data_IF_956489553621
#
_entry.id   IF_956489553621
#
_cell.length_a   1.000
_cell.length_b   1.000
_cell.length_c   1.000
_cell.angle_alpha   90.00
_cell.angle_beta   90.00
_cell.angle_gamma   90.00
#
_symmetry.space_group_name_H-M   'P 1'
#
loop_
_entity.id
_entity.type
_entity.pdbx_description
1 polymer ?
#
# COMPACT_ATOMS: atom_id res chain seq x y z
N UNK A 1 25.65 -21.57 12.59
CA UNK A 1 24.51 -20.66 12.28
C UNK A 1 23.55 -20.96 12.87
N UNK A 2 23.49 -19.98 14.00
CA UNK A 2 22.39 -20.03 14.95
C UNK A 2 22.21 -18.27 15.16
N UNK A 3 21.16 -17.62 15.09
CA UNK A 3 21.14 -16.35 15.61
C UNK A 3 21.26 -15.46 14.45
N UNK A 4 20.65 -15.21 14.16
CA UNK A 4 20.28 -13.69 12.94
C UNK A 4 18.36 -13.36 12.86
N UNK A 5 17.53 -13.63 13.99
CA UNK A 5 16.04 -13.94 13.37
C UNK A 5 15.66 -13.54 14.50
N UNK A 6 15.96 -12.36 15.52
CA UNK A 6 15.38 -11.38 16.07
C UNK A 6 15.54 -10.03 16.10
N UNK A 7 15.12 -9.83 14.93
CA UNK A 7 15.46 -7.93 14.65
C UNK A 7 14.05 -7.30 14.38
N UNK A 8 12.86 -8.30 14.50
CA UNK A 8 11.78 -7.64 13.77
C UNK A 8 10.72 -7.36 15.30
N UNK A 9 10.85 -7.94 16.36
CA UNK A 9 10.23 -6.95 17.33
C UNK A 9 10.92 -6.34 18.28
N UNK A 10 11.68 -5.56 18.07
CA UNK A 10 12.46 -3.93 19.13
C UNK A 10 11.33 -2.73 18.57
N UNK A 11 10.26 -2.69 17.96
CA UNK A 11 9.58 -1.07 17.68
C UNK A 11 8.41 -0.60 18.93
N UNK A 12 8.31 -1.87 19.72
CA UNK A 12 7.22 -1.52 21.01
C UNK A 12 7.09 -1.10 22.01
N UNK A 13 8.49 -0.09 21.68
CA UNK A 13 8.47 0.55 23.57
C UNK A 13 9.15 1.86 23.23
N UNK A 14 8.33 3.36 23.03
CA UNK A 14 8.89 4.28 23.39
C UNK A 14 8.18 5.03 24.30
N UNK A 15 9.10 5.58 25.55
CA UNK A 15 7.93 6.05 26.39
C UNK A 15 8.42 7.82 26.49
N UNK A 16 7.68 8.52 27.30
CA UNK A 16 7.94 9.69 27.45
C UNK A 16 8.87 10.12 26.99
N UNK A 17 9.38 11.74 25.80
CA UNK A 17 10.58 12.24 25.22
C UNK A 17 10.86 13.36 26.41
N UNK A 18 12.26 13.42 26.39
CA UNK A 18 13.17 14.41 27.29
C UNK A 18 13.93 14.87 26.20
N UNK A 19 13.73 16.61 26.13
CA UNK A 19 14.19 17.75 25.05
C UNK A 19 15.54 17.51 25.07
N UNK A 20 15.96 17.13 24.13
CA UNK A 20 17.87 17.56 23.88
C UNK A 20 17.85 18.08 21.98
N UNK A 21 18.55 18.85 21.98
CA UNK A 21 18.11 19.61 20.52
C UNK A 21 19.10 18.92 19.60
N UNK A 22 18.89 17.45 19.42
CA UNK A 22 19.72 17.38 18.25
C UNK A 22 18.80 16.86 17.56
N UNK A 23 18.91 17.43 15.60
CA UNK A 23 17.88 17.20 15.30
C UNK A 23 18.09 15.49 14.71
N UNK A 24 18.68 14.84 14.90
CA UNK A 24 18.69 13.60 14.19
C UNK A 24 18.48 12.61 15.28
N UNK A 25 17.54 11.95 16.08
CA UNK A 25 17.20 11.37 16.97
C UNK A 25 16.93 10.00 16.10
N UNK A 26 17.84 9.08 15.91
CA UNK A 26 17.05 8.05 15.16
C UNK A 26 16.80 6.82 16.05
N UNK A 27 15.71 6.32 15.37
CA UNK A 27 15.13 5.10 16.96
C UNK A 27 15.99 3.88 17.27
N UNK A 28 16.87 3.57 19.03
CA UNK A 28 17.42 2.43 19.21
C UNK A 28 18.48 2.94 18.30
N UNK A 29 19.80 1.86 18.34
CA UNK A 29 20.73 2.01 17.57
C UNK A 29 21.12 2.07 16.07
N UNK A 30 19.89 2.22 16.00
CA UNK A 30 20.06 2.73 14.45
C UNK A 30 21.25 4.23 13.71
N UNK A 31 21.89 3.97 12.66
CA UNK A 31 22.63 4.78 12.15
C UNK A 31 22.33 4.72 10.55
N UNK A 32 23.09 6.03 10.04
CA UNK A 32 22.71 6.67 8.80
C UNK A 32 23.47 5.70 7.81
N UNK A 33 23.07 5.03 6.51
CA UNK A 33 23.25 4.27 5.72
C UNK A 33 25.11 4.76 5.11
N UNK A 34 25.10 6.26 5.45
CA UNK A 34 26.99 6.24 4.72
C UNK A 34 27.56 6.24 5.91
N UNK A 35 26.97 6.41 6.83
CA UNK A 35 27.97 5.81 8.37
C UNK A 35 28.22 4.62 8.09
N UNK A 36 27.41 3.24 8.24
CA UNK A 36 27.33 2.12 7.98
C UNK A 36 28.33 1.58 6.99
N UNK A 37 28.42 2.44 5.75
CA UNK A 37 29.35 1.83 4.43
C UNK A 37 30.58 2.14 5.24
N UNK A 38 30.83 4.06 5.32
CA UNK A 38 32.21 3.87 6.24
C UNK A 38 33.16 3.31 6.82
N UNK A 39 31.59 2.88 8.39
CA UNK A 39 32.27 1.84 9.05
C UNK A 39 32.81 0.39 8.66
N UNK A 40 31.89 -0.18 7.44
CA UNK A 40 32.44 -1.02 7.07
C UNK A 40 33.67 -0.79 6.00
N UNK A 41 33.33 -0.45 5.50
CA UNK A 41 35.12 0.08 4.81
C UNK A 41 35.89 0.15 5.23
N UNK A 42 36.17 1.15 6.64
CA UNK A 42 37.34 1.00 7.41
C UNK A 42 37.65 -0.15 7.92
N UNK A 43 36.81 -1.12 8.52
CA UNK A 43 37.05 -2.77 8.40
C UNK A 43 37.82 -3.55 7.69
N UNK A 44 37.53 -3.18 6.66
CA UNK A 44 38.02 -3.38 4.85
C UNK A 44 39.63 -2.73 5.13
N UNK A 45 40.16 -1.85 5.87
CA UNK A 45 41.48 -1.64 5.57
C UNK A 45 41.68 -0.18 5.19
N UNK A 46 40.17 0.25 4.55
CA UNK A 46 40.18 1.57 3.98
C UNK A 46 40.02 2.74 4.90
N UNK A 47 40.48 2.96 6.41
CA UNK A 47 40.21 3.82 7.26
C UNK A 47 40.66 5.28 6.97
N UNK A 48 41.71 5.58 6.40
CA UNK A 48 41.79 7.02 5.61
C UNK A 48 40.81 7.69 4.51
N UNK A 49 40.55 6.95 3.85
CA UNK A 49 39.88 7.00 2.90
C UNK A 49 37.51 7.25 3.01
N UNK A 50 37.53 6.86 4.34
CA UNK A 50 36.29 6.44 4.82
C UNK A 50 35.97 7.29 6.49
N UNK A 51 36.90 8.08 6.04
CA UNK A 51 37.38 8.97 7.71
C UNK A 51 36.22 10.31 7.68
N UNK A 52 34.75 9.89 7.41
CA UNK A 52 34.08 10.81 7.50
C UNK A 52 33.83 10.94 8.62
N UNK A 53 33.18 12.27 8.98
CA UNK A 53 32.64 12.53 10.71
C UNK A 53 31.26 13.21 10.28
N UNK A 54 30.66 13.71 8.81
CA UNK A 54 29.23 14.09 8.44
C UNK A 54 29.44 13.84 6.82
N UNK A 55 27.85 14.26 6.77
CA UNK A 55 27.58 14.03 5.24
C UNK A 55 27.96 15.08 4.36
N UNK A 56 27.86 16.31 4.61
CA UNK A 56 29.33 17.63 4.57
C UNK A 56 30.29 17.51 3.43
N UNK A 57 31.33 16.53 4.03
CA UNK A 57 32.27 16.07 3.73
C UNK A 57 32.07 15.05 2.41
N UNK A 58 31.42 13.80 2.33
CA UNK A 58 31.32 13.13 1.24
C UNK A 58 30.02 14.36 0.50
N UNK A 59 29.41 15.30 0.33
CA UNK A 59 28.74 16.09 -0.59
C UNK A 59 30.18 16.79 -1.48
N UNK A 60 30.86 17.50 -0.59
CA UNK A 60 32.17 18.35 -1.04
C UNK A 60 32.53 17.49 -1.97
N UNK A 61 33.36 16.49 -1.13
CA UNK A 61 33.90 15.76 -1.85
C UNK A 61 33.09 15.04 -3.58
N UNK A 62 32.28 14.63 -3.35
CA UNK A 62 31.60 14.60 -4.71
C UNK A 62 31.08 15.72 -5.57
N UNK A 63 30.58 16.73 -5.05
CA UNK A 63 30.66 18.07 -5.73
C UNK A 63 32.15 18.09 -6.95
N UNK A 64 33.34 18.24 -6.07
CA UNK A 64 34.35 18.26 -6.81
C UNK A 64 34.79 17.12 -7.32
N UNK A 65 34.76 15.84 -7.25
CA UNK A 65 34.51 14.89 -7.96
C UNK A 65 33.39 15.54 -9.64
N UNK A 66 32.94 16.03 -9.24
CA UNK A 66 32.07 16.27 -10.76
C UNK A 66 32.38 16.97 -11.70
N UNK A 67 33.68 17.81 -11.38
CA UNK A 67 33.87 18.68 -12.30
C UNK A 67 35.25 18.36 -12.73
N UNK A 68 36.46 17.07 -12.22
CA UNK A 68 37.59 16.75 -12.60
C UNK A 68 37.44 16.36 -13.88
N UNK A 69 38.09 16.78 -14.68
CA UNK A 69 38.17 16.69 -16.43
C UNK A 69 36.88 16.60 -17.20
N UNK A 70 35.90 17.27 -16.28
CA UNK A 70 34.32 17.72 -17.16
C UNK A 70 34.77 18.43 -18.25
N UNK A 71 35.35 19.44 -18.11
CA UNK A 71 35.43 20.82 -19.12
C UNK A 71 33.81 20.73 -19.95
N UNK A 72 32.92 20.87 -19.44
CA UNK A 72 31.76 20.98 -19.63
C UNK A 72 31.28 18.98 -21.33
N UNK A 73 31.98 18.25 -20.93
CA UNK A 73 31.83 17.23 -21.96
C UNK A 73 30.42 16.18 -21.57
N UNK A 74 30.18 16.41 -19.90
CA UNK A 74 29.07 15.78 -19.41
C UNK A 74 28.49 17.07 -18.52
N UNK A 75 26.69 16.23 -18.70
CA UNK A 75 25.94 17.73 -18.60
C UNK A 75 26.02 17.79 -16.82
N UNK A 76 25.97 16.71 -16.05
CA UNK A 76 26.47 16.78 -14.33
C UNK A 76 27.49 17.48 -13.84
N UNK A 77 27.69 18.49 -13.36
CA UNK A 77 28.58 19.04 -13.05
C UNK A 77 27.99 20.26 -11.81
N UNK A 78 28.53 19.91 -10.55
CA UNK A 78 28.07 20.62 -9.26
C UNK A 78 29.24 20.88 -8.50
N UNK A 79 30.29 21.16 -9.37
CA UNK A 79 31.85 21.15 -8.66
C UNK A 79 31.65 22.65 -7.83
N UNK A 80 30.78 23.73 -8.52
CA UNK A 80 30.83 25.48 -7.68
C UNK A 80 30.27 25.24 -6.44
N UNK A 81 30.34 23.36 -5.82
CA UNK A 81 29.54 23.13 -4.12
C UNK A 81 30.63 22.60 -3.57
N UNK A 82 31.77 22.49 -4.36
CA UNK A 82 32.89 21.63 -3.98
C UNK A 82 33.79 22.25 -2.52
N UNK A 83 33.04 23.89 -2.42
CA UNK A 83 34.22 24.66 -1.62
C UNK A 83 32.68 25.04 -0.09
N UNK A 84 31.99 24.41 -0.30
CA UNK A 84 30.60 24.59 0.92
C UNK A 84 31.67 24.33 2.27
N UNK A 85 31.11 25.49 3.35
CA UNK A 85 31.64 25.00 4.40
C UNK A 85 29.88 24.14 5.06
N UNK A 86 30.87 23.59 6.24
CA UNK A 86 29.04 23.04 6.81
C UNK A 86 27.86 23.88 7.23
N UNK A 87 28.28 25.29 7.62
CA UNK A 87 27.14 26.30 7.88
C UNK A 87 26.28 26.23 6.75
N UNK A 88 27.14 26.34 5.08
CA UNK A 88 27.00 27.08 4.08
C UNK A 88 25.88 25.83 2.99
N UNK A 89 26.41 23.98 3.51
CA UNK A 89 26.04 23.12 3.19
C UNK A 89 24.73 23.25 3.74
N UNK A 90 24.46 23.25 5.11
CA UNK A 90 23.52 23.03 5.82
C UNK A 90 21.91 24.11 5.69
N UNK A 91 22.68 25.09 5.26
CA UNK A 91 21.85 26.56 4.85
C UNK A 91 21.53 26.28 3.63
N UNK A 92 22.30 25.54 2.52
CA UNK A 92 21.96 25.06 1.06
C UNK A 92 20.47 24.89 0.70
N UNK A 93 20.01 26.15 0.10
CA UNK A 93 18.60 25.88 -1.03
C UNK A 93 18.67 25.08 -2.40
N UNK A 94 17.68 24.53 -2.44
CA UNK A 94 17.17 23.53 -3.50
C UNK A 94 18.14 24.23 -4.71
N UNK A 95 19.01 23.76 -5.42
CA UNK A 95 19.76 24.32 -6.91
C UNK A 95 19.11 23.00 -7.59
N UNK A 96 19.13 23.49 -9.05
CA UNK A 96 19.02 22.63 -10.20
C UNK A 96 20.56 22.96 -11.19
N UNK A 97 21.63 21.36 -10.62
CA UNK A 97 22.66 20.77 -11.63
C UNK A 97 22.08 21.58 -13.16
N UNK A 98 23.16 21.67 -13.89
CA UNK A 98 24.37 22.12 -13.22
C UNK A 98 25.06 23.29 -12.47
N UNK A 99 25.88 23.20 -11.79
CA UNK A 99 26.48 24.44 -10.92
C UNK A 99 27.60 24.16 -11.01
N UNK A 100 28.93 24.75 -12.30
CA UNK A 100 30.14 24.09 -12.41
C UNK A 100 31.05 25.34 -11.59
N UNK A 101 30.78 26.54 -11.01
CA UNK A 101 31.17 27.66 -10.20
C UNK A 101 30.65 28.14 -9.23
N UNK A 102 31.47 28.61 -8.13
CA UNK A 102 30.88 28.97 -6.71
C UNK A 102 30.32 30.41 -7.03
N UNK A 103 28.70 30.07 -6.37
CA UNK A 103 27.97 31.47 -6.78
C UNK A 103 26.92 31.24 -7.84
N UNK A 104 27.08 30.20 -8.69
CA UNK A 104 26.27 30.01 -9.62
C UNK A 104 24.68 29.78 -9.40
N UNK A 105 23.80 30.79 -9.39
CA UNK A 105 22.03 30.75 -9.55
C UNK A 105 21.79 28.93 -9.66
N UNK A 106 22.37 28.04 -10.17
CA UNK A 106 21.97 26.73 -10.96
C UNK A 106 21.16 27.02 -12.32
N UNK A 107 21.26 25.96 -13.25
CA UNK A 107 20.93 25.89 -14.04
C UNK A 107 19.18 25.32 -14.37
N UNK A 108 18.79 26.80 -14.48
CA UNK A 108 16.97 26.23 -15.00
C UNK A 108 16.50 25.48 -16.04
N UNK A 109 17.10 25.33 -17.31
CA UNK A 109 16.96 24.45 -18.01
C UNK A 109 17.99 24.12 -19.23
N UNK A 110 18.49 22.72 -19.64
CA UNK A 110 19.12 22.38 -19.53
C UNK A 110 19.44 22.45 -21.45
N UNK A 111 20.33 22.89 -22.35
CA UNK A 111 20.25 22.64 -23.81
C UNK A 111 20.47 23.97 -24.80
N UNK A 112 20.12 24.96 -23.84
CA UNK A 112 19.83 26.78 -24.13
C UNK A 112 20.45 26.91 -25.46
N UNK A 113 21.37 26.18 -25.32
CA UNK A 113 22.58 26.84 -26.25
C UNK A 113 22.67 26.07 -27.78
N UNK A 114 21.85 24.74 -27.32
CA UNK A 114 21.93 23.80 -28.62
C UNK A 114 23.02 22.81 -28.74
N UNK A 115 23.77 23.11 -27.55
CA UNK A 115 24.91 22.14 -27.50
C UNK A 115 25.03 20.88 -26.58
N UNK A 116 25.27 19.80 -27.24
CA UNK A 116 24.90 18.20 -26.58
C UNK A 116 25.87 17.93 -26.28
N UNK A 117 26.57 17.00 -25.38
CA UNK A 117 27.42 15.96 -24.68
C UNK A 117 27.65 14.85 -25.55
N UNK A 118 27.93 15.54 -26.80
CA UNK A 118 28.62 14.87 -27.95
C UNK A 118 29.63 15.17 -28.37
N UNK A 119 31.11 14.69 -28.94
CA UNK A 119 32.41 15.49 -29.32
C UNK A 119 31.98 16.19 -30.26
N UNK A 120 31.36 16.45 -31.53
CA UNK A 120 30.77 17.35 -32.22
C UNK A 120 29.37 18.51 -31.79
N UNK A 121 28.99 18.59 -30.38
CA UNK A 121 28.36 19.45 -29.47
C UNK A 121 26.33 19.09 -30.39
N UNK A 122 25.99 18.40 -31.41
CA UNK A 122 25.13 17.82 -32.17
C UNK A 122 24.28 16.70 -31.23
N UNK A 123 22.61 17.11 -31.68
CA UNK A 123 21.62 16.20 -31.28
C UNK A 123 22.14 14.78 -32.11
N UNK A 124 21.45 13.70 -31.38
CA UNK A 124 21.56 12.60 -32.89
C UNK A 124 20.10 12.32 -32.40
N UNK A 125 20.03 12.32 -33.97
CA UNK A 125 18.35 11.32 -34.06
C UNK A 125 18.71 10.06 -34.43
N UNK A 126 17.66 9.45 -33.88
CA UNK A 126 17.77 7.86 -33.92
C UNK A 126 16.53 7.03 -34.48
N UNK A 127 16.78 6.35 -35.24
CA UNK A 127 15.70 6.10 -36.09
C UNK A 127 14.72 4.76 -35.36
N UNK A 128 13.83 4.62 -34.13
CA UNK A 128 13.59 3.34 -33.93
C UNK A 128 12.50 2.71 -34.62
N UNK A 129 12.73 1.31 -34.92
CA UNK A 129 11.77 0.56 -35.54
C UNK A 129 11.15 -0.16 -34.32
N UNK A 130 9.65 0.07 -34.65
CA UNK A 130 8.52 -0.59 -33.72
C UNK A 130 8.64 -1.87 -33.35
N UNK A 131 9.21 -2.49 -32.22
CA UNK A 131 9.45 -3.85 -31.83
C UNK A 131 8.26 -4.48 -31.33
N UNK A 132 7.80 -5.71 -31.34
CA UNK A 132 6.68 -6.57 -30.55
C UNK A 132 6.97 -6.90 -29.81
N UNK A 133 6.02 -6.86 -28.00
CA UNK A 133 6.98 -7.76 -26.54
C UNK A 133 7.20 -9.21 -26.89
N UNK A 134 8.43 -9.52 -26.28
CA UNK A 134 8.95 -10.90 -26.95
C UNK A 134 8.23 -12.07 -26.67
N UNK A 135 7.60 -11.86 -25.28
CA UNK A 135 6.36 -12.65 -24.95
C UNK A 135 4.93 -12.21 -25.31
N UNK A 136 4.59 -12.93 -26.29
CA UNK A 136 3.06 -12.26 -26.84
C UNK A 136 2.27 -13.39 -26.14
N UNK A 137 0.79 -12.88 -25.98
CA UNK A 137 -0.57 -13.75 -25.47
C UNK A 137 -0.46 -15.17 -26.26
N UNK A 138 -1.08 -15.95 -26.06
CA UNK A 138 -1.63 -17.00 -26.71
C UNK A 138 -3.12 -17.25 -26.40
N UNK A 139 -3.02 -18.75 -26.84
CA UNK A 139 -4.72 -19.29 -25.74
C UNK A 139 -4.51 -19.82 -24.34
N UNK A 140 -3.07 -20.22 -24.01
CA UNK A 140 -3.11 -20.30 -23.01
C UNK A 140 -3.06 -19.29 -21.37
N UNK A 141 -2.52 -17.67 -22.05
CA UNK A 141 -2.29 -16.92 -21.64
C UNK A 141 -2.82 -15.46 -22.35
N UNK A 142 -4.12 -15.54 -22.51
CA UNK A 142 -4.52 -14.36 -23.40
C UNK A 142 -4.46 -13.06 -23.00
N UNK A 143 -4.50 -12.75 -21.80
CA UNK A 143 -4.42 -11.42 -21.60
C UNK A 143 -2.88 -10.32 -20.80
N UNK A 144 -3.09 -9.81 -21.33
CA UNK A 144 -1.79 -9.03 -21.20
C UNK A 144 -1.96 -8.10 -19.38
N UNK A 145 -1.02 -8.74 -18.41
CA UNK A 145 -0.64 -8.04 -16.90
C UNK A 145 -0.14 -6.65 -17.23
N UNK A 146 -0.17 -5.76 -17.23
CA UNK A 146 -0.06 -4.67 -16.74
C UNK A 146 0.51 -3.95 -15.41
N UNK A 147 1.41 -3.41 -14.92
CA UNK A 147 1.18 -3.44 -13.57
C UNK A 147 1.78 -2.47 -13.14
N UNK A 148 1.30 -1.39 -12.17
CA UNK A 148 1.30 0.15 -11.72
C UNK A 148 1.24 0.66 -10.18
N UNK A 149 0.92 1.41 -9.99
CA UNK A 149 0.90 2.12 -8.87
C UNK A 149 -0.59 2.72 -8.49
N UNK A 150 -0.80 2.44 -7.21
CA UNK A 150 -1.80 3.21 -6.76
C UNK A 150 -1.20 4.63 -5.86
N UNK A 151 -1.94 5.62 -5.24
CA UNK A 151 -1.74 6.96 -5.07
C UNK A 151 -1.64 6.85 -3.19
N UNK A 152 -2.52 6.35 -2.83
CA UNK A 152 -1.76 6.02 -1.38
C UNK A 152 -0.85 4.94 -0.57
N UNK A 153 -0.27 4.12 -1.76
CA UNK A 153 1.04 2.93 -1.14
C UNK A 153 1.91 3.61 -2.16
N UNK A 154 2.88 3.53 -1.17
CA UNK A 154 4.41 3.57 -1.71
C UNK A 154 5.09 2.53 -1.79
N UNK A 155 5.90 2.17 -3.20
CA UNK A 155 5.83 1.12 -3.80
C UNK A 155 5.66 -0.75 -2.47
N UNK A 156 7.01 -1.09 -1.84
CA UNK A 156 7.06 -2.19 -0.84
C UNK A 156 6.21 -1.90 0.36
N UNK A 157 4.83 -0.74 0.45
CA UNK A 157 4.71 0.08 1.86
C UNK A 157 5.43 -0.15 2.89
N UNK A 158 6.50 -0.37 2.72
CA UNK A 158 7.46 -0.19 3.83
C UNK A 158 7.47 1.12 4.91
N UNK A 159 6.94 2.09 4.68
CA UNK A 159 6.54 3.34 5.28
C UNK A 159 5.10 3.29 5.10
N UNK A 160 4.15 3.78 4.11
CA UNK A 160 3.22 3.93 4.10
C UNK A 160 1.88 2.64 4.06
N UNK A 161 2.71 0.57 4.40
CA UNK A 161 2.11 0.02 5.30
C UNK A 161 1.83 0.17 6.56
N UNK A 162 2.25 1.50 7.10
CA UNK A 162 2.15 1.59 8.56
C UNK A 162 1.30 2.88 9.11
N UNK A 163 1.09 3.76 8.08
CA UNK A 163 -0.10 4.54 7.94
C UNK A 163 -1.60 3.87 8.06
N UNK A 164 -2.54 4.16 8.62
CA UNK A 164 -4.07 3.29 8.86
C UNK A 164 -4.84 4.10 8.07
N UNK A 165 -4.74 5.30 8.08
CA UNK A 165 -5.71 6.27 6.63
C UNK A 165 -5.40 5.48 5.39
N UNK A 166 -3.92 5.51 4.94
CA UNK A 166 -3.46 4.86 3.75
C UNK A 166 -3.91 3.55 3.82
N UNK A 167 -3.45 2.95 4.67
CA UNK A 167 -4.06 1.32 4.00
C UNK A 167 -5.67 0.61 4.19
N UNK A 168 -6.10 1.98 5.06
CA UNK A 168 -7.57 1.79 5.09
C UNK A 168 -8.40 2.19 3.79
N UNK A 169 -7.61 3.05 2.90
CA UNK A 169 -8.44 3.46 1.74
C UNK A 169 -8.66 2.63 0.37
N UNK A 170 -7.13 1.61 0.05
CA UNK A 170 -6.85 0.73 -0.28
C UNK A 170 -6.76 -0.65 0.26
N UNK A 171 -7.82 -1.68 1.04
CA UNK A 171 -7.16 -2.72 1.71
C UNK A 171 -6.58 -3.70 1.07
N UNK A 172 -6.53 -4.44 -0.03
CA UNK A 172 -6.62 -4.97 -0.65
C UNK A 172 -5.65 -5.53 -1.78
N UNK A 173 -4.93 -6.15 -2.46
CA UNK A 173 -4.46 -6.09 -3.44
C UNK A 173 -5.67 -6.73 -4.57
N UNK A 174 -5.95 -5.77 -5.76
CA UNK A 174 -6.56 -6.16 -6.52
C UNK A 174 -6.18 -6.82 -7.90
N UNK A 175 -7.05 -7.15 -8.62
CA UNK A 175 -7.10 -6.88 -10.06
C UNK A 175 -8.03 -6.30 -10.92
N UNK A 176 -8.06 -5.69 -11.70
CA UNK A 176 -8.92 -4.72 -12.54
C UNK A 176 -8.44 -5.35 -13.71
N UNK A 177 -9.71 -5.03 -14.18
CA UNK A 177 -10.45 -5.86 -15.58
C UNK A 177 -11.58 -4.72 -16.49
N UNK A 178 -11.86 -4.94 -17.63
CA UNK A 178 -12.97 -4.94 -18.21
C UNK A 178 -13.91 -5.38 -18.21
N UNK A 179 -15.30 -5.12 -17.88
CA UNK A 179 -16.47 -6.23 -17.07
C UNK A 179 -16.88 -7.07 -18.59
N UNK A 180 -16.54 -6.97 -19.61
CA UNK A 180 -16.87 -7.98 -21.19
C UNK A 180 -15.71 -8.96 -21.10
N UNK A 181 -14.38 -9.23 -20.50
CA UNK A 181 -13.61 -9.81 -20.09
C UNK A 181 -13.73 -11.06 -18.83
N UNK A 182 -14.34 -10.04 -17.63
CA UNK A 182 -14.45 -10.67 -16.65
C UNK A 182 -15.54 -11.74 -17.08
N UNK A 183 -16.46 -11.55 -17.67
CA UNK A 183 -17.71 -12.77 -18.26
C UNK A 183 -17.22 -13.78 -18.77
N UNK A 184 -15.72 -13.64 -19.98
CA UNK A 184 -14.70 -14.79 -20.74
C UNK A 184 -13.97 -15.76 -19.46
N UNK A 185 -13.95 -15.22 -18.40
CA UNK A 185 -13.46 -15.60 -17.17
C UNK A 185 -14.25 -16.25 -15.89
N UNK A 186 -15.43 -15.97 -16.34
CA UNK A 186 -16.81 -16.19 -15.23
C UNK A 186 -16.42 -15.71 -13.80
N UNK A 187 -15.65 -14.75 -13.72
CA UNK A 187 -15.71 -14.17 -12.64
C UNK A 187 -16.72 -12.66 -12.24
N UNK A 188 -16.73 -12.28 -11.11
CA UNK A 188 -17.76 -11.40 -10.36
C UNK A 188 -17.10 -10.56 -9.84
N UNK A 189 -17.52 -9.20 -9.86
CA UNK A 189 -16.72 -8.25 -8.95
C UNK A 189 -16.64 -8.61 -7.88
N UNK A 190 -15.64 -8.54 -6.81
CA UNK A 190 -15.94 -8.85 -5.45
C UNK A 190 -15.08 -9.72 -4.92
N UNK A 191 -15.04 -10.35 -6.17
CA UNK A 191 -14.45 -12.24 -6.14
C UNK A 191 -12.95 -12.37 -6.09
N UNK A 192 -12.68 -13.37 -5.54
CA UNK A 192 -10.97 -13.61 -5.56
C UNK A 192 -11.12 -14.13 -6.97
N UNK A 193 -9.61 -14.02 -7.49
CA UNK A 193 -9.10 -14.41 -9.07
C UNK A 193 -7.98 -14.89 -8.24
N UNK A 194 -7.24 -15.75 -9.38
CA UNK A 194 -6.20 -15.87 -9.75
C UNK A 194 -5.49 -15.50 -10.68
N UNK A 195 -4.29 -14.77 -10.79
CA UNK A 195 -4.05 -14.16 -11.68
C UNK A 195 -2.63 -15.55 -11.73
N UNK A 196 -2.19 -15.73 -13.11
CA UNK A 196 -1.12 -16.86 -13.26
C UNK A 196 -0.47 -16.46 -14.65
N UNK A 197 0.78 -16.68 -14.74
CA UNK A 197 1.76 -16.63 -15.87
C UNK A 197 2.50 -18.07 -16.26
N UNK A 198 3.68 -17.76 -16.48
CA UNK A 198 4.67 -18.77 -16.62
C UNK A 198 5.66 -18.88 -15.52
N UNK A 199 5.77 -17.60 -15.03
CA UNK A 199 6.44 -17.43 -13.93
C UNK A 199 5.65 -17.51 -12.83
N UNK A 200 4.37 -17.48 -12.47
CA UNK A 200 4.07 -17.44 -10.95
C UNK A 200 2.33 -16.98 -11.09
N UNK A 201 1.95 -16.96 -9.79
CA UNK A 201 0.74 -16.66 -9.86
C UNK A 201 0.65 -15.60 -8.25
N UNK A 202 -0.52 -15.07 -8.79
CA UNK A 202 -0.89 -14.52 -7.58
C UNK A 202 -2.64 -14.93 -7.31
N UNK A 203 -3.21 -14.06 -6.12
CA UNK A 203 -4.57 -14.20 -5.81
C UNK A 203 -4.85 -12.38 -5.64
N UNK A 204 -5.83 -11.91 -6.25
CA UNK A 204 -6.56 -10.31 -6.17
C UNK A 204 -8.01 -10.25 -5.90
N UNK A 205 -8.17 -9.75 -5.31
CA UNK A 205 -10.08 -9.32 -5.29
C UNK A 205 -10.16 -8.52 -6.44
N UNK A 206 -11.08 -9.07 -7.77
CA UNK A 206 -11.57 -8.39 -8.80
C UNK A 206 -12.24 -7.69 -8.92
N UNK A 207 -11.70 -6.12 -9.68
CA UNK A 207 -12.44 -5.40 -9.75
C UNK A 207 -12.65 -5.00 -11.28
N UNK A 208 -14.04 -4.84 -11.70
CA UNK A 208 -14.17 -3.91 -13.07
C UNK A 208 -14.11 -2.60 -13.03
N UNK A 209 -13.66 -1.68 -14.62
CA UNK A 209 -12.98 -0.96 -14.84
C UNK A 209 -13.98 -0.60 -16.10
N UNK A 210 -14.49 -0.15 -16.64
CA UNK A 210 -14.55 0.20 -18.18
C UNK A 210 -13.21 1.40 -18.76
N UNK A 211 -12.29 1.61 -17.83
CA UNK A 211 -11.33 2.15 -18.40
C UNK A 211 -10.02 1.19 -18.53
N UNK A 212 -10.07 0.24 -18.33
CA UNK A 212 -8.92 -0.82 -18.65
C UNK A 212 -9.89 -1.39 -19.93
N UNK A 213 -8.49 -1.21 -21.09
CA UNK A 213 -8.83 -1.77 -22.01
C UNK A 213 -8.68 -3.21 -22.35
N UNK A 214 -10.02 -3.99 -22.94
CA UNK A 214 -10.19 -5.21 -23.26
C UNK A 214 -9.46 -5.72 -23.85
N UNK A 215 -8.54 -7.04 -23.03
CA UNK A 215 -7.43 -7.88 -23.21
C UNK A 215 -6.13 -7.57 -22.24
N UNK A 216 -6.81 -6.52 -21.53
CA UNK A 216 -5.80 -6.46 -20.68
C UNK A 216 -6.47 -6.64 -19.15
N UNK A 217 -5.21 -6.68 -17.83
CA UNK A 217 -5.76 -6.63 -16.56
C UNK A 217 -4.68 -5.27 -16.22
N UNK A 218 -5.00 -4.90 -15.19
CA UNK A 218 -4.08 -4.12 -14.38
C UNK A 218 -3.84 -4.49 -12.99
N UNK A 219 -3.04 -4.69 -12.14
CA UNK A 219 -2.82 -5.18 -10.84
C UNK A 219 -1.62 -3.88 -10.29
N UNK A 220 -1.58 -3.52 -8.53
CA UNK A 220 -0.89 -2.57 -8.35
C UNK A 220 0.01 -3.58 -8.27
N UNK A 221 1.33 -2.90 -7.42
CA UNK A 221 3.11 -3.46 -7.07
C UNK A 221 3.15 -3.13 -5.55
N UNK A 222 1.63 -3.12 -4.61
CA UNK A 222 1.78 -3.02 -3.25
C UNK A 222 2.43 -4.11 -2.32
N UNK A 223 1.82 -4.65 -2.86
CA UNK A 223 1.29 -5.96 -1.26
C UNK A 223 2.52 -6.89 -1.55
N UNK A 224 2.92 -6.81 -0.30
CA UNK A 224 3.74 -8.12 -0.28
C UNK A 224 3.41 -9.38 0.78
N UNK A 225 4.29 -10.45 1.62
CA UNK A 225 4.27 -11.15 2.08
C UNK A 225 4.15 -11.01 3.72
N UNK A 226 4.52 -9.45 4.11
CA UNK A 226 3.83 -9.25 5.49
C UNK A 226 2.60 -8.31 5.35
N UNK A 227 1.52 -8.06 4.21
CA UNK A 227 0.53 -7.55 4.06
C UNK A 227 -0.72 -8.39 3.35
N UNK A 228 0.06 -9.30 2.83
CA UNK A 228 -0.87 -10.74 2.14
C UNK A 228 -0.30 -11.63 1.74
N UNK A 229 -0.75 -12.59 1.66
CA UNK A 229 -0.44 -14.03 1.63
C UNK A 229 0.08 -14.63 0.09
N UNK A 230 -0.59 -13.72 -0.85
CA UNK A 230 -0.45 -14.69 -2.25
C UNK A 230 -0.65 -13.27 -3.25
N UNK A 231 -0.01 -12.03 -3.14
CA UNK A 231 -0.15 -11.05 -3.66
C UNK A 231 1.38 -10.33 -4.27
N UNK A 232 2.32 -10.70 -4.43
CA UNK A 232 3.65 -10.24 -4.99
C UNK A 232 3.46 -10.64 -6.62
N UNK A 233 2.63 -9.52 -6.84
CA UNK A 233 2.55 -9.07 -8.51
C UNK A 233 3.98 -9.48 -9.31
N UNK A 234 4.91 -8.84 -8.46
CA UNK A 234 6.36 -8.63 -9.46
C UNK A 234 6.53 -10.14 -9.71
N UNK A 235 6.26 -11.10 -9.19
CA UNK A 235 6.53 -13.03 -9.30
C UNK A 235 6.34 -13.34 -10.16
N UNK A 236 5.07 -12.45 -10.87
CA UNK A 236 4.37 -12.51 -12.24
C UNK A 236 5.22 -12.62 -13.65
N UNK A 237 5.45 -11.21 -12.81
CA UNK A 237 6.42 -10.42 -14.29
C UNK A 237 7.57 -11.36 -15.30
N UNK A 238 7.29 -10.65 -16.40
CA UNK A 238 8.35 -11.93 -17.56
C UNK A 238 9.60 -11.18 -17.05
N UNK A 239 11.06 -11.86 -17.04
CA UNK A 239 12.34 -11.54 -17.17
C UNK A 239 12.82 -10.59 -18.00
N UNK A 240 12.19 -10.27 -19.03
CA UNK A 240 12.75 -9.80 -20.29
C UNK A 240 13.16 -8.03 -20.03
N UNK A 241 14.32 -7.86 -20.47
CA UNK A 241 14.90 -6.56 -20.32
C UNK A 241 15.64 -5.76 -21.27
N UNK A 242 15.35 -4.26 -21.28
CA UNK A 242 15.92 -3.75 -22.46
C UNK A 242 17.35 -4.07 -22.36
N UNK A 243 18.00 -4.36 -23.41
CA UNK A 243 19.21 -4.69 -24.08
C UNK A 243 20.55 -3.48 -24.06
N UNK A 244 19.92 -2.40 -23.51
CA UNK A 244 20.86 -1.47 -23.32
C UNK A 244 20.67 -1.24 -22.01
N UNK A 245 19.70 -0.64 -21.35
CA UNK A 245 19.62 0.07 -20.01
C UNK A 245 19.62 -1.27 -19.03
N UNK A 246 18.91 -2.33 -19.23
CA UNK A 246 18.54 -3.44 -18.09
C UNK A 246 17.33 -3.32 -17.48
N UNK A 247 16.67 -2.55 -18.30
CA UNK A 247 15.28 -2.41 -17.53
C UNK A 247 14.12 -3.88 -17.76
N UNK A 248 13.22 -3.29 -16.71
CA UNK A 248 12.65 -5.25 -17.04
C UNK A 248 11.16 -4.62 -17.97
N UNK A 249 10.62 -5.51 -18.66
CA UNK A 249 9.26 -5.20 -19.11
C UNK A 249 8.08 -5.76 -18.59
N UNK A 250 8.03 -4.26 -17.64
CA UNK A 250 7.21 -4.53 -16.03
C UNK A 250 5.73 -4.26 -16.71
N UNK A 251 5.41 -3.82 -18.05
CA UNK A 251 4.22 -3.67 -18.37
C UNK A 251 3.60 -4.44 -19.49
N UNK A 252 4.11 -5.46 -19.79
CA UNK A 252 3.53 -6.28 -20.46
C UNK A 252 4.12 -7.90 -20.01
N UNK A 253 3.08 -8.72 -19.57
CA UNK A 253 3.15 -9.88 -19.59
C UNK A 253 2.11 -10.94 -19.80
N UNK A 254 1.95 -11.82 -20.61
CA UNK A 254 1.22 -12.83 -20.68
C UNK A 254 0.35 -13.75 -19.32
N UNK A 255 -1.10 -13.41 -19.33
CA UNK A 255 -1.48 -13.87 -17.98
C UNK A 255 -2.69 -14.68 -18.29
N UNK A 256 -2.94 -15.61 -17.45
CA UNK A 256 -4.15 -16.39 -17.21
C UNK A 256 -5.33 -15.60 -16.21
N UNK A 257 -6.11 -15.55 -15.67
CA UNK A 257 -7.21 -15.18 -15.42
C UNK A 257 -8.10 -16.13 -14.78
N UNK A 258 -8.46 -17.02 -14.01
CA UNK A 258 -9.46 -17.77 -13.08
C UNK A 258 -9.98 -17.61 -11.73
N UNK A 259 -11.17 -17.95 -11.41
CA UNK A 259 -11.86 -17.56 -10.43
C UNK A 259 -11.07 -18.44 -9.27
N UNK A 260 -11.25 -18.04 -8.18
CA UNK A 260 -10.40 -18.68 -7.08
C UNK A 260 -11.04 -18.93 -5.99
N UNK A 261 -11.85 -20.06 -5.98
CA UNK A 261 -12.93 -20.39 -5.05
C UNK A 261 -12.67 -20.49 -3.58
N UNK A 262 -13.57 -20.05 -3.08
CA UNK A 262 -13.43 -20.30 -1.31
C UNK A 262 -14.23 -21.01 -0.62
N UNK A 263 -14.70 -21.62 0.07
CA UNK A 263 -15.96 -21.89 0.86
C UNK A 263 -16.19 -21.00 2.05
N UNK A 264 -15.33 -20.48 2.00
CA UNK A 264 -15.88 -19.33 3.64
C UNK A 264 -14.89 -18.18 3.09
N UNK A 265 -15.82 -17.09 3.80
CA UNK A 265 -15.31 -15.33 4.24
C UNK A 265 -15.12 -15.23 5.42
N UNK A 266 -14.38 -14.28 5.84
CA UNK A 266 -13.87 -13.93 6.79
C UNK A 266 -12.85 -12.98 7.49
N UNK A 267 -13.16 -12.07 8.33
CA UNK A 267 -11.96 -11.31 9.11
C UNK A 267 -12.26 -10.94 10.13
N UNK A 268 -10.94 -10.69 10.95
CA UNK A 268 -10.52 -10.25 12.12
C UNK A 268 -10.33 -8.64 12.58
N UNK A 269 -10.67 -8.48 13.52
CA UNK A 269 -10.14 -6.97 13.94
C UNK A 269 -9.46 -7.57 15.34
N UNK A 270 -8.12 -6.98 15.39
CA UNK A 270 -7.33 -7.51 16.58
C UNK A 270 -6.28 -5.81 17.10
N UNK A 271 -6.16 -5.96 18.38
CA UNK A 271 -5.18 -5.29 19.07
C UNK A 271 -4.00 -5.38 19.18
N UNK A 272 -3.59 -6.71 18.91
CA UNK A 272 -2.49 -8.11 18.64
C UNK A 272 -2.65 -8.67 17.17
N UNK A 273 -1.05 -9.30 16.62
CA UNK A 273 -0.86 -9.62 15.56
C UNK A 273 -1.97 -11.07 15.95
N UNK A 274 -2.27 -11.86 14.64
CA UNK A 274 -2.73 -13.00 14.84
C UNK A 274 -1.33 -14.31 15.11
N UNK A 275 -1.83 -15.42 14.99
CA UNK A 275 -1.36 -16.64 14.87
C UNK A 275 -1.08 -16.78 13.70
N UNK A 276 -0.02 -17.31 12.99
CA UNK A 276 0.47 -18.00 11.49
C UNK A 276 -0.69 -18.91 11.24
N UNK A 277 -1.95 -19.16 11.30
CA UNK A 277 -2.44 -20.21 10.85
C UNK A 277 -3.02 -20.64 9.26
N UNK A 278 -2.93 -21.62 9.58
CA UNK A 278 -2.91 -22.16 7.69
C UNK A 278 -4.33 -21.57 7.06
N UNK A 279 -4.65 -20.33 6.49
CA UNK A 279 -5.59 -19.60 6.11
C UNK A 279 -5.14 -19.75 4.63
N UNK A 280 -5.98 -20.42 3.88
CA UNK A 280 -5.54 -19.93 2.44
C UNK A 280 -5.51 -19.05 1.42
N UNK A 281 -6.54 -17.67 1.97
CA UNK A 281 -5.84 -16.11 1.99
C UNK A 281 -6.36 -15.07 2.82
N UNK A 282 -5.30 -14.22 3.18
CA UNK A 282 -5.14 -13.28 3.75
C UNK A 282 -4.62 -12.17 3.27
N UNK A 283 -5.27 -11.10 3.65
CA UNK A 283 -4.91 -9.26 3.80
C UNK A 283 -4.37 -8.73 5.14
N UNK A 284 -3.51 -7.86 5.24
CA UNK A 284 -3.19 -6.82 6.57
C UNK A 284 -3.58 -5.95 6.57
N UNK A 285 -4.28 -5.01 6.72
CA UNK A 285 -4.89 -3.70 7.32
C UNK A 285 -4.30 -2.72 8.76
N UNK A 286 -3.95 -1.97 8.73
CA UNK A 286 -3.48 -1.32 10.09
C UNK A 286 -4.69 -0.59 10.04
N UNK A 287 -5.52 -0.58 11.49
CA UNK A 287 -6.53 0.58 12.07
C UNK A 287 -5.88 1.32 12.70
N UNK A 288 -6.51 2.50 13.40
CA UNK A 288 -5.73 3.22 14.72
C UNK A 288 -5.62 2.69 15.56
N UNK A 289 -6.40 1.76 16.24
CA UNK A 289 -6.35 0.96 17.55
C UNK A 289 -6.18 -0.71 17.04
N UNK A 290 -6.17 -0.91 15.99
CA UNK A 290 -6.39 -2.11 15.47
C UNK A 290 -5.20 -2.80 14.07
N UNK A 291 -5.40 -4.11 14.18
CA UNK A 291 -5.12 -4.53 12.80
C UNK A 291 -6.60 -5.66 12.34
N UNK A 292 -6.67 -5.53 11.37
CA UNK A 292 -7.43 -6.13 10.42
C UNK A 292 -7.35 -7.35 9.58
N UNK A 293 -7.49 -8.38 9.48
CA UNK A 293 -7.68 -9.05 8.50
C UNK A 293 -8.39 -9.47 8.00
N UNK A 294 -8.46 -9.27 6.21
CA UNK A 294 -9.51 -10.00 5.60
C UNK A 294 -9.10 -11.79 5.34
N UNK A 295 -9.98 -12.47 5.84
CA UNK A 295 -9.67 -13.95 5.14
C UNK A 295 -10.62 -14.42 3.95
N UNK A 296 -10.05 -15.68 4.10
CA UNK A 296 -10.71 -17.01 3.18
C UNK A 296 -10.08 -18.35 2.82
N UNK A 297 -11.10 -18.89 3.42
CA UNK A 297 -10.38 -20.45 3.22
C UNK A 297 -11.38 -21.40 2.77
N UNK A 298 -10.70 -22.96 2.28
CA UNK A 298 -11.20 -23.48 1.72
C UNK A 298 -11.60 -24.87 2.86
N UNK A 299 -10.67 -25.13 3.38
CA UNK A 299 -11.23 -26.14 5.01
C UNK A 299 -12.22 -25.68 5.65
N UNK A 300 -13.33 -26.02 5.39
CA UNK A 300 -14.72 -26.03 6.55
C UNK A 300 -13.66 -26.66 7.41
N UNK A 301 -14.61 -26.01 9.04
CA UNK A 301 -13.91 -26.28 10.42
C UNK A 301 -15.47 -26.44 11.00
N UNK A 302 -15.39 -27.57 11.69
CA UNK A 302 -16.73 -28.13 12.86
C UNK A 302 -16.57 -26.97 13.72
N UNK A 303 -16.06 -26.73 14.48
CA UNK A 303 -15.52 -26.07 15.73
C UNK A 303 -14.91 -25.05 15.39
N UNK A 304 -15.85 -24.08 14.83
CA UNK A 304 -14.91 -22.55 14.67
C UNK A 304 -14.31 -21.80 16.07
N UNK A 305 -15.08 -21.98 17.18
CA UNK A 305 -15.02 -21.55 18.14
C UNK A 305 -13.16 -21.94 18.89
N UNK A 306 -13.13 -23.29 18.58
CA UNK A 306 -11.41 -23.70 18.94
C UNK A 306 -10.91 -23.38 17.98
N UNK A 307 -10.49 -22.79 16.08
CA UNK A 307 -10.19 -22.36 15.33
C UNK A 307 -9.70 -20.92 16.15
N UNK A 308 -10.90 -19.88 16.36
CA UNK A 308 -10.83 -18.76 16.12
C UNK A 308 -9.95 -18.39 17.93
N UNK A 309 -10.56 -19.12 18.72
CA UNK A 309 -9.49 -19.01 20.15
C UNK A 309 -7.47 -19.26 19.91
N UNK A 310 -7.70 -20.06 19.07
CA UNK A 310 -6.34 -20.70 18.20
C UNK A 310 -5.76 -19.20 17.60
N UNK A 311 -6.91 -18.80 17.07
CA UNK A 311 -6.11 -17.68 16.08
C UNK A 311 -5.80 -16.89 16.94
N UNK A 312 -6.99 -16.34 17.91
CA UNK A 312 -6.76 -15.30 18.81
C UNK A 312 -5.46 -15.32 20.19
N UNK A 313 -5.07 -16.77 19.76
CA UNK A 313 -4.23 -17.16 20.90
C UNK A 313 -4.49 -16.73 22.04
N UNK A 314 -5.87 -17.04 22.33
CA UNK A 314 -6.24 -17.27 23.99
C UNK A 314 -6.60 -18.69 24.20
N UNK A 315 -5.65 -19.23 25.72
CA UNK A 315 -5.60 -20.38 26.01
C UNK A 315 -6.30 -20.21 27.16
N UNK A 316 -6.92 -18.94 28.10
CA UNK A 316 -7.59 -18.80 28.87
C UNK A 316 -9.31 -19.38 28.73
N UNK A 317 -9.16 -20.18 29.65
CA UNK A 317 -10.69 -20.66 29.41
C UNK A 317 -12.02 -19.81 30.04
N UNK A 318 -11.34 -19.16 30.79
CA UNK A 318 -12.21 -18.01 31.85
C UNK A 318 -12.33 -16.77 30.85
N UNK A 319 -11.61 -16.47 29.89
CA UNK A 319 -11.13 -15.23 29.05
C UNK A 319 -12.94 -15.01 28.94
N UNK A 320 -13.18 -13.47 29.00
CA UNK A 320 -14.57 -12.66 28.39
C UNK A 320 -14.23 -13.15 27.26
N UNK A 321 -15.05 -14.17 26.31
CA UNK A 321 -15.55 -14.51 25.19
C UNK A 321 -16.75 -14.54 25.11
N UNK A 322 -17.25 -13.92 23.94
CA UNK A 322 -19.28 -13.37 23.09
C UNK A 322 -18.78 -14.31 22.08
N UNK A 323 -19.48 -15.44 22.07
CA UNK A 323 -19.08 -15.97 20.73
C UNK A 323 -21.06 -16.56 20.33
N UNK A 324 -21.59 -16.64 19.17
CA UNK A 324 -22.31 -16.87 18.17
C UNK A 324 -22.04 -17.77 16.86
N UNK A 325 -22.97 -19.16 17.19
CA UNK A 325 -22.62 -20.14 16.45
C UNK A 325 -23.55 -20.56 15.71
N UNK A 326 -23.85 -21.25 14.02
CA UNK A 326 -24.89 -21.22 13.30
C UNK A 326 -23.88 -22.42 12.38
N UNK A 327 -23.88 -23.80 12.95
CA UNK A 327 -23.04 -24.73 12.06
C UNK A 327 -23.66 -25.08 10.62
N UNK A 328 -25.41 -24.71 10.80
CA UNK A 328 -26.06 -25.14 9.30
C UNK A 328 -25.98 -24.15 8.42
N UNK A 329 -25.92 -23.03 8.88
CA UNK A 329 -25.50 -21.73 8.13
C UNK A 329 -24.02 -21.58 8.04
N UNK A 330 -23.09 -22.25 8.75
CA UNK A 330 -21.40 -22.00 8.44
C UNK A 330 -21.08 -20.74 9.40
N UNK A 331 -22.46 -20.26 9.80
CA UNK A 331 -21.67 -18.54 10.16
C UNK A 331 -21.28 -18.75 11.77
N UNK A 332 -20.45 -18.32 12.18
CA UNK A 332 -19.73 -17.76 13.70
C UNK A 332 -19.64 -16.90 13.34
N UNK A 333 -19.12 -16.29 15.07
CA UNK A 333 -18.91 -14.38 15.43
C UNK A 333 -18.67 -14.99 16.87
N UNK A 334 -17.13 -13.87 17.30
CA UNK A 334 -16.63 -14.07 17.93
C UNK A 334 -16.32 -12.48 18.94
N UNK A 335 -16.21 -12.48 19.72
CA UNK A 335 -15.29 -11.11 20.75
C UNK A 335 -14.87 -11.69 21.82
N UNK A 336 -13.08 -11.64 22.02
CA UNK A 336 -12.45 -11.62 22.86
C UNK A 336 -12.77 -10.22 23.66
N UNK A 337 -13.08 -10.30 25.31
CA UNK A 337 -13.33 -8.69 25.83
C UNK A 337 -11.84 -8.83 26.87
N UNK A 338 -11.19 -7.87 27.04
CA UNK A 338 -10.43 -7.44 28.22
C UNK A 338 -10.64 -6.14 29.03
N UNK A 339 -10.42 -6.27 30.35
CA UNK A 339 -11.13 -5.06 30.94
C UNK A 339 -12.08 -4.37 30.37
N UNK A 340 -13.42 -5.20 30.40
CA UNK A 340 -14.65 -4.63 29.48
C UNK A 340 -14.50 -3.88 28.06
N UNK A 341 -13.28 -3.74 27.61
CA UNK A 341 -12.71 -3.43 26.15
C UNK A 341 -12.54 -4.78 25.03
N UNK A 342 -12.67 -4.52 24.16
CA UNK A 342 -12.78 -5.34 22.94
C UNK A 342 -11.40 -5.36 22.69
N UNK A 343 -10.64 -6.87 22.84
CA UNK A 343 -9.60 -7.35 22.53
C UNK A 343 -9.00 -8.04 21.42
N UNK A 344 -10.08 -8.47 20.31
CA UNK A 344 -10.61 -8.59 19.25
C UNK A 344 -11.87 -9.44 18.96
N UNK A 345 -12.11 -9.20 17.45
CA UNK A 345 -13.35 -9.70 16.94
C UNK A 345 -13.20 -10.72 15.57
N UNK A 346 -13.56 -11.70 15.46
CA UNK A 346 -13.96 -12.57 14.72
C UNK A 346 -15.06 -12.32 13.59
N UNK A 347 -15.38 -12.53 12.60
CA UNK A 347 -16.32 -13.01 11.59
C UNK A 347 -16.31 -14.09 10.66
N UNK A 348 -17.16 -14.77 10.63
CA UNK A 348 -17.25 -16.12 9.36
C UNK A 348 -18.62 -16.10 8.46
N UNK A 349 -18.44 -16.58 7.68
CA UNK A 349 -19.99 -16.97 6.98
C UNK A 349 -19.28 -17.67 5.18
N UNK A 350 -19.98 -18.27 4.95
CA UNK A 350 -19.91 -18.70 3.87
C UNK A 350 -20.15 -17.73 2.57
N UNK A 351 -20.76 -16.66 3.15
CA UNK A 351 -21.27 -15.86 1.90
C UNK A 351 -20.88 -14.22 1.95
N UNK A 352 -20.22 -13.52 1.64
CA UNK A 352 -19.10 -12.69 1.10
C UNK A 352 -20.09 -11.13 2.14
N UNK A 353 -21.46 -11.50 2.35
CA UNK A 353 -22.26 -10.37 3.25
C UNK A 353 -21.89 -10.15 4.79
N UNK A 354 -20.34 -9.86 4.88
CA UNK A 354 -20.06 -9.98 6.55
C UNK A 354 -20.09 -8.31 7.00
N UNK A 355 -19.93 -8.30 8.37
CA UNK A 355 -20.36 -6.74 8.54
C UNK A 355 -19.30 -5.82 8.48
N UNK A 356 -20.37 -4.59 8.42
CA UNK A 356 -19.54 -2.98 8.15
C UNK A 356 -17.95 -3.18 9.05
N UNK A 357 -16.83 -3.14 8.29
CA UNK A 357 -15.79 -2.75 9.49
C UNK A 357 -15.80 -1.41 10.07
N UNK A 358 -16.00 -0.36 9.54
CA UNK A 358 -15.92 0.96 9.81
C UNK A 358 -16.92 0.74 11.03
N UNK A 359 -17.99 0.20 11.53
CA UNK A 359 -19.31 0.43 12.70
C UNK A 359 -18.14 -0.70 13.57
N UNK A 360 -17.32 -1.52 13.50
CA UNK A 360 -16.59 -2.34 14.90
C UNK A 360 -15.75 -1.37 14.76
N UNK A 361 -14.87 -1.07 13.97
CA UNK A 361 -13.55 -0.13 14.26
C UNK A 361 -14.03 1.23 15.19
N UNK A 362 -14.78 1.79 15.11
CA UNK A 362 -15.43 2.68 16.11
C UNK A 362 -15.90 1.98 17.30
N UNK A 363 -16.27 0.44 17.82
CA UNK A 363 -16.06 -0.16 19.07
C UNK A 363 -14.67 -0.42 19.83
N UNK A 364 -12.95 -0.27 18.65
CA UNK A 364 -11.89 -0.16 18.83
C UNK A 364 -12.05 1.41 19.96
N UNK A 365 -12.08 2.31 19.48
CA UNK A 365 -11.71 3.36 20.36
C UNK A 365 -12.84 3.70 21.23
N UNK A 366 -13.73 2.94 21.86
CA UNK A 366 -14.39 2.96 22.86
C UNK A 366 -13.85 2.65 24.86
N UNK A 367 -13.49 3.38 25.49
CA UNK A 367 -12.66 2.70 26.37
C UNK A 367 -13.38 1.58 27.47
N UNK A 368 -14.82 1.52 27.32
CA UNK A 368 -15.46 0.26 27.47
C UNK A 368 -16.73 -0.16 26.49
N UNK A 369 -17.20 -1.56 26.12
CA UNK A 369 -18.15 -1.60 25.97
C UNK A 369 -19.56 -1.73 26.25
N UNK A 370 -20.59 -0.81 25.82
CA UNK A 370 -22.05 -1.12 26.70
C UNK A 370 -22.46 -2.65 26.08
N UNK A 371 -23.90 -2.85 26.76
CA UNK A 371 -24.26 -3.89 26.60
C UNK A 371 -25.28 -4.21 25.14
N UNK A 372 -25.55 -2.81 24.50
CA UNK A 372 -25.92 -2.90 23.04
C UNK A 372 -25.23 -3.21 22.25
N UNK A 373 -23.33 -2.59 22.70
CA UNK A 373 -22.35 -3.29 21.38
C UNK A 373 -22.59 -4.29 21.35
N UNK A 374 -22.31 -5.24 22.90
CA UNK A 374 -22.33 -6.91 23.15
C UNK A 374 -23.07 -6.94 22.31
N UNK A 375 -24.29 -6.93 22.51
CA UNK A 375 -25.87 -7.19 21.58
C UNK A 375 -25.13 -7.22 20.28
N UNK A 376 -24.77 -6.15 19.30
CA UNK A 376 -24.52 -5.69 17.98
C UNK A 376 -23.60 -6.44 17.59
N UNK A 377 -22.24 -7.28 18.39
CA UNK A 377 -21.35 -7.76 18.40
C UNK A 377 -22.11 -9.66 17.74
N UNK A 378 -22.30 -9.97 18.59
CA UNK A 378 -23.42 -11.90 18.13
C UNK A 378 -24.13 -10.87 17.02
N UNK A 379 -24.99 -10.02 16.86
CA UNK A 379 -26.22 -9.98 15.77
C UNK A 379 -25.20 -9.84 14.70
N UNK A 380 -23.88 -9.31 14.76
CA UNK A 380 -23.04 -8.96 13.66
C UNK A 380 -23.69 -7.42 13.00
N UNK A 381 -23.96 -6.53 13.54
CA UNK A 381 -24.43 -5.18 12.85
C UNK A 381 -24.57 -4.60 14.45
N UNK A 382 -24.66 -2.78 13.97
CA UNK A 382 -24.82 -1.74 14.84
C UNK A 382 -26.31 -2.48 15.32
N UNK A 383 -26.33 -1.95 16.81
CA UNK A 383 -27.74 -1.94 17.47
C UNK A 383 -28.53 -0.80 16.94
N UNK A 384 -28.25 0.66 16.95
CA UNK A 384 -28.57 1.39 16.52
C UNK A 384 -27.98 1.98 15.32
N UNK A 385 -29.07 2.40 14.40
CA UNK A 385 -28.40 2.59 12.79
C UNK A 385 -27.93 3.70 12.47
N UNK A 386 -26.98 4.64 13.66
CA UNK A 386 -26.56 6.02 13.29
C UNK A 386 -24.85 6.12 13.49
N UNK A 387 -24.30 4.75 14.05
CA UNK A 387 -23.02 4.69 13.73
C UNK A 387 -21.97 4.27 12.43
N UNK A 388 -22.69 4.14 11.56
CA UNK A 388 -21.95 3.37 10.75
C UNK A 388 -21.97 4.83 9.37
N UNK A 389 -20.40 5.06 9.44
CA UNK A 389 -20.14 5.77 8.12
C UNK A 389 -19.96 5.40 6.67
N UNK A 390 -19.29 4.00 7.16
CA UNK A 390 -18.77 3.21 5.43
C UNK A 390 -17.64 3.37 5.60
N UNK A 391 -17.21 2.64 4.21
CA UNK A 391 -16.10 2.46 3.78
C UNK A 391 -15.54 4.20 3.56
N UNK A 392 -14.12 4.13 3.64
CA UNK A 392 -13.58 5.53 3.75
C UNK A 392 -12.91 5.78 1.67
N UNK A 393 -13.98 7.12 1.53
CA UNK A 393 -13.84 6.99 0.18
C UNK A 393 -12.50 8.32 0.07
N UNK A 394 -13.06 9.55 1.02
CA UNK A 394 -11.98 10.55 1.14
C UNK A 394 -10.80 10.31 1.89
N UNK A 395 -9.81 9.45 1.55
CA UNK A 395 -8.65 9.47 2.83
C UNK A 395 -7.80 10.79 3.34
N UNK A 396 -8.23 11.76 2.90
CA UNK A 396 -7.02 12.90 2.63
C UNK A 396 -8.06 14.13 4.15
N UNK A 397 -9.49 13.43 4.75
CA UNK A 397 -10.27 13.77 5.15
C UNK A 397 -11.04 12.73 6.01
N UNK A 398 -10.61 12.04 5.85
CA UNK A 398 -11.37 10.65 6.25
C UNK A 398 -12.98 10.05 6.51
N UNK A 399 -13.77 11.15 5.34
CA UNK A 399 -14.49 10.89 4.73
C UNK A 399 -15.24 9.21 4.04
N UNK A 400 -16.52 8.96 5.00
CA UNK A 400 -17.18 7.76 4.64
C UNK A 400 -17.91 7.70 3.55
N UNK A 401 -18.46 6.38 2.78
CA UNK A 401 -19.15 6.73 1.68
C UNK A 401 -20.78 6.77 2.25
N UNK A 402 -20.93 6.05 3.10
CA UNK A 402 -22.24 6.51 3.95
C UNK A 402 -22.31 8.14 3.86
N UNK A 403 -21.46 8.51 5.02
CA UNK A 403 -21.53 10.22 4.85
C UNK A 403 -21.79 10.75 2.96
N UNK A 404 -21.36 10.84 2.50
CA UNK A 404 -21.38 11.14 1.02
C UNK A 404 -23.02 10.90 0.92
N UNK A 405 -23.16 9.77 1.13
CA UNK A 405 -24.67 9.06 0.27
C UNK A 405 -25.90 10.09 0.86
N UNK A 406 -25.46 9.59 2.07
CA UNK A 406 -26.93 10.53 3.09
C UNK A 406 -26.79 11.95 2.85
N UNK A 407 -25.46 12.76 3.21
CA UNK A 407 -25.28 14.12 2.11
C UNK A 407 -26.21 14.71 0.55
N UNK A 408 -25.79 13.40 -0.12
CA UNK A 408 -26.07 13.71 -1.44
C UNK A 408 -27.77 12.97 -1.39
N UNK A 409 -28.80 12.77 -0.51
CA UNK A 409 -29.83 12.10 -0.70
C UNK A 409 -30.44 13.18 0.58
N UNK A 410 -30.27 13.84 1.41
CA UNK A 410 -30.62 14.97 2.23
C UNK A 410 -30.67 16.40 2.20
N UNK A 411 -29.28 16.56 1.12
CA UNK A 411 -28.77 17.81 1.24
C UNK A 411 -28.87 17.99 -0.66
N UNK A 412 -29.49 17.08 -1.17
CA UNK A 412 -29.50 17.29 -2.59
C UNK A 412 -28.26 17.51 -3.56
N UNK A 413 -27.45 17.63 -2.92
CA UNK A 413 -26.19 17.63 -4.15
C UNK A 413 -25.93 16.90 -5.21
N UNK A 414 -25.65 17.32 -6.22
CA UNK A 414 -25.48 16.73 -7.23
C UNK A 414 -24.39 17.63 -8.14
N UNK A 415 -23.24 18.12 -6.99
CA UNK A 415 -22.10 18.27 -7.89
C UNK A 415 -21.20 17.99 -6.74
N UNK A 416 -19.96 17.95 -7.04
CA UNK A 416 -18.58 17.56 -6.56
C UNK A 416 -17.99 18.90 -5.88
N UNK A 417 -18.83 19.99 -6.41
CA UNK A 417 -18.24 21.15 -5.68
C UNK A 417 -19.06 20.98 -4.39
N UNK A 418 -19.97 20.85 -4.81
CA UNK A 418 -21.13 20.91 -3.61
C UNK A 418 -20.84 19.93 -2.47
N UNK A 419 -20.85 18.78 -2.58
CA UNK A 419 -19.95 18.44 -1.49
C UNK A 419 -18.41 19.05 -0.87
N UNK A 420 -17.91 18.71 -1.58
CA UNK A 420 -16.81 19.53 -1.72
C UNK A 420 -16.76 20.67 -0.35
N UNK A 421 -17.98 21.46 -0.14
CA UNK A 421 -18.19 22.68 0.43
C UNK A 421 -18.37 22.18 1.80
N UNK A 422 -19.25 20.78 1.73
CA UNK A 422 -19.86 20.26 2.67
C UNK A 422 -18.90 19.61 3.64
N UNK A 423 -18.56 18.55 2.55
CA UNK A 423 -17.34 17.72 3.06
C UNK A 423 -15.95 17.85 3.20
N UNK A 424 -15.85 18.47 2.11
CA UNK A 424 -14.66 19.02 2.20
C UNK A 424 -14.13 17.59 0.84
N UNK A 425 -14.54 16.80 0.93
CA UNK A 425 -14.41 15.84 0.42
C UNK A 425 -14.13 16.08 -1.53
N UNK A 426 -12.48 15.35 -1.99
CA UNK A 426 -12.47 15.73 -3.00
C UNK A 426 -11.73 17.31 -3.15
N UNK A 427 -11.50 18.17 -2.36
CA UNK A 427 -11.04 19.51 -2.83
C UNK A 427 -9.24 19.63 -2.27
N UNK A 428 -8.64 18.76 -1.75
CA UNK A 428 -7.49 18.55 -1.83
C UNK A 428 -6.39 17.96 -2.54
N UNK A 429 -7.09 16.52 -2.83
CA UNK A 429 -6.27 15.90 -3.96
C UNK A 429 -7.02 15.18 -5.16
N UNK A 430 -8.36 15.48 -5.33
CA UNK A 430 -8.77 15.18 -6.51
C UNK A 430 -9.00 13.27 -6.43
N UNK A 431 -8.45 12.72 -5.72
CA UNK A 431 -8.75 11.04 -5.92
C UNK A 431 -9.88 10.40 -5.88
N UNK A 432 -10.45 10.78 -5.06
CA UNK A 432 -11.91 10.52 -4.36
C UNK A 432 -13.22 11.46 -5.37
N UNK A 433 -12.71 12.11 -6.00
CA UNK A 433 -13.80 12.66 -7.38
C UNK A 433 -14.62 11.45 -8.73
N UNK A 434 -13.83 11.00 -9.14
CA UNK A 434 -14.26 9.92 -9.85
C UNK A 434 -15.57 8.82 -9.01
N UNK A 435 -14.62 8.82 -7.63
CA UNK A 435 -16.26 7.70 -6.84
C UNK A 435 -16.95 8.27 -6.58
N UNK A 436 -16.39 9.67 -6.09
CA UNK A 436 -18.14 10.77 -5.39
C UNK A 436 -18.77 11.18 -6.93
N UNK A 437 -18.59 10.80 -7.80
CA UNK A 437 -19.29 10.86 -9.52
C UNK A 437 -20.15 10.15 -9.17
N UNK A 438 -19.55 8.87 -9.62
CA UNK A 438 -20.08 7.41 -9.63
C UNK A 438 -21.32 8.06 -8.70
N UNK A 439 -21.00 7.60 -7.50
CA UNK A 439 -21.99 8.12 -6.07
C UNK A 439 -23.40 8.82 -6.21
N UNK A 440 -22.94 9.97 -6.66
CA UNK A 440 -23.67 11.32 -7.26
C UNK A 440 -24.77 10.59 -8.19
N UNK A 441 -24.60 9.92 -9.56
CA UNK A 441 -25.09 9.11 -10.35
C UNK A 441 -25.74 7.63 -9.78
N UNK A 442 -25.22 7.06 -8.88
CA UNK A 442 -26.21 6.03 -8.17
C UNK A 442 -27.28 6.47 -7.73
N UNK A 443 -26.98 7.50 -6.15
CA UNK A 443 -27.71 7.90 -5.68
C UNK A 443 -28.81 8.58 -5.72
N UNK A 444 -28.75 9.52 -7.46
CA UNK A 444 -29.85 10.15 -8.17
C UNK A 444 -30.28 9.02 -8.82
N UNK A 445 -30.22 8.19 -9.55
CA UNK A 445 -30.39 7.18 -10.30
C UNK A 445 -31.71 6.31 -9.45
N UNK A 446 -31.68 6.44 -7.94
CA UNK A 446 -32.22 5.87 -7.12
C UNK A 446 -31.92 3.79 -6.80
N UNK A 447 -30.74 4.16 -7.31
CA UNK A 447 -29.81 2.58 -6.67
C UNK A 447 -29.34 2.74 -4.81
N UNK A 448 -29.46 1.91 -5.07
CA UNK A 448 -28.72 1.46 -3.43
C UNK A 448 -27.09 2.10 -3.24
N UNK A 449 -26.70 2.96 -2.22
CA UNK A 449 -25.57 3.07 -2.00
C UNK A 449 -25.24 2.04 -1.10
N UNK A 450 -24.96 1.07 -2.19
CA UNK A 450 -23.74 -0.30 -1.60
C UNK A 450 -22.28 0.11 -1.58
#
# INVERSE_FOLDING_TARGET
>A
MRSLRSAAHLYLAAGPRGDTGDRHRFCGEARPDWWIISQIAQRLGHRAAFAYEHPHQIFVEHAALSGIDNHGARAFDISGLANLTLAEYDALEPLRWPVPARGHPGTQRLLRDGRFQFADGRARFVATVPREPTHRTDAEYPWVLNTGRVRDQWHTMTRTGYAPRLTGHTPEPYVEMHPQDALLTGSRSGELVRVSTRWGSMIGRLRLSGEVRRGTVFVPIHWNDAYASDARVGALVNPVVDPVSGEPELKHTPARIAPFIVSWHGFVLSRKPLARLDMTWWTLVRGKNFLRYELAGRRVYREWSTWARQALQVRDLEADWIEYSDPAAGVYRAALLEQGRIAACLFISPRPDLPERSWLAGLFAKPRLEDTDRAGLLMGRPAERRADTGPVVCACFGVGRRVLCDAIATGDLATVTEIGRALRAGTRCGSCVPEIKSLIEDVRAGRQCE
#
